data_IF_512426405758
#
_entry.id   IF_512426405758
#
_cell.length_a   1.000
_cell.length_b   1.000
_cell.length_c   1.000
_cell.angle_alpha   90.00
_cell.angle_beta   90.00
_cell.angle_gamma   90.00
#
_symmetry.space_group_name_H-M   'P 1'
#
loop_
_entity.id
_entity.type
_entity.pdbx_description
1 polymer ?
#
# COMPACT_ATOMS: atom_id res chain seq x y z
N UNK A 1 -21.11 71.62 15.87
CA UNK A 1 -20.79 70.98 16.76
C UNK A 1 -20.59 69.77 15.70
N UNK A 2 -21.11 69.20 14.95
CA UNK A 2 -20.82 68.02 14.25
C UNK A 2 -19.12 67.99 13.75
N UNK A 3 -18.67 69.15 13.34
CA UNK A 3 -17.09 69.22 12.45
C UNK A 3 -16.70 68.54 13.76
N UNK A 4 -16.68 68.53 14.82
CA UNK A 4 -15.82 68.38 16.31
C UNK A 4 -15.89 66.82 16.54
N UNK A 5 -17.17 65.88 16.31
CA UNK A 5 -17.20 64.86 16.28
C UNK A 5 -16.63 64.03 14.70
N UNK A 6 -16.77 64.73 13.80
CA UNK A 6 -15.97 64.07 12.56
C UNK A 6 -14.09 63.96 12.58
N UNK A 7 -13.77 64.98 13.20
CA UNK A 7 -12.20 65.61 13.46
C UNK A 7 -12.07 63.81 14.53
N UNK A 8 -12.66 63.95 15.50
CA UNK A 8 -12.37 62.91 16.77
C UNK A 8 -12.26 61.59 16.42
N UNK A 9 -13.95 61.49 15.60
CA UNK A 9 -13.67 59.99 14.95
C UNK A 9 -12.79 59.61 13.67
N UNK A 10 -12.02 60.69 13.18
CA UNK A 10 -11.03 60.55 12.42
C UNK A 10 -9.67 60.47 13.14
N UNK A 11 -9.27 61.35 14.16
CA UNK A 11 -8.13 60.36 15.15
C UNK A 11 -8.24 59.12 15.95
N UNK A 12 -9.67 58.92 15.78
CA UNK A 12 -9.50 57.56 16.46
C UNK A 12 -9.39 56.33 15.35
N UNK A 13 -9.75 56.59 13.91
CA UNK A 13 -9.63 55.95 12.81
C UNK A 13 -7.94 55.86 12.99
N UNK A 14 -7.12 57.07 12.37
CA UNK A 14 -5.80 57.01 12.57
C UNK A 14 -4.96 56.53 13.55
N UNK A 15 -5.38 56.50 14.56
CA UNK A 15 -4.73 55.66 15.90
C UNK A 15 -4.82 54.03 16.06
N UNK A 16 -6.32 53.66 14.93
CA UNK A 16 -6.38 52.26 15.10
C UNK A 16 -5.31 51.72 13.58
N UNK A 17 -4.56 51.65 13.60
CA UNK A 17 -3.33 51.05 12.59
C UNK A 17 -3.26 50.05 12.89
N UNK A 18 -4.03 49.04 11.66
CA UNK A 18 -4.44 47.47 11.68
C UNK A 18 -2.99 47.11 12.36
N UNK A 19 -2.71 45.98 13.08
CA UNK A 19 -1.77 45.20 13.61
C UNK A 19 -1.02 44.79 12.81
N UNK A 20 0.08 44.40 12.88
CA UNK A 20 1.70 44.12 11.51
C UNK A 20 1.13 42.95 11.37
N UNK A 21 0.73 42.59 10.28
CA UNK A 21 0.12 41.54 9.38
C UNK A 21 1.28 40.54 10.77
N UNK A 22 0.76 39.26 10.40
CA UNK A 22 2.36 38.40 11.29
C UNK A 22 3.26 37.60 10.33
N UNK A 23 4.29 38.27 10.49
CA UNK A 23 5.54 38.67 9.23
C UNK A 23 5.83 37.13 8.62
N UNK A 24 5.24 35.99 8.80
CA UNK A 24 5.61 34.78 8.64
C UNK A 24 4.85 33.94 7.56
N UNK A 25 4.01 34.90 6.98
CA UNK A 25 2.79 34.41 6.15
C UNK A 25 3.44 35.17 4.78
N UNK A 26 3.12 34.52 3.53
CA UNK A 26 3.56 33.03 3.44
C UNK A 26 4.70 32.91 3.21
N UNK A 27 5.02 31.46 4.29
CA UNK A 27 6.53 31.20 4.36
C UNK A 27 7.40 30.95 3.13
N UNK A 28 8.47 31.24 3.47
CA UNK A 28 9.41 31.36 2.66
C UNK A 28 9.80 30.01 1.76
N UNK A 29 9.88 29.79 0.82
CA UNK A 29 9.97 28.83 0.55
C UNK A 29 10.70 28.11 0.21
N UNK A 30 11.62 28.00 0.88
CA UNK A 30 12.68 26.74 1.41
C UNK A 30 11.62 25.65 2.02
N UNK A 31 10.84 26.45 3.45
CA UNK A 31 9.63 25.83 4.37
C UNK A 31 8.77 25.12 3.70
N UNK A 32 8.18 25.43 2.49
CA UNK A 32 7.57 24.66 1.46
C UNK A 32 7.91 23.48 1.05
N UNK A 33 9.18 23.69 0.23
CA UNK A 33 10.01 22.41 -0.01
C UNK A 33 10.64 21.15 1.52
N UNK A 34 10.60 21.80 2.24
CA UNK A 34 10.35 21.04 3.86
C UNK A 34 9.68 20.36 3.85
N UNK A 35 8.27 20.85 4.20
CA UNK A 35 6.51 20.62 4.02
C UNK A 35 6.52 19.27 2.94
N UNK A 36 6.74 19.74 1.54
CA UNK A 36 6.53 18.49 0.75
C UNK A 36 7.57 17.28 1.11
N UNK A 37 9.07 17.97 1.23
CA UNK A 37 9.59 16.86 2.12
C UNK A 37 9.42 15.81 2.93
N UNK A 38 8.48 16.28 3.58
CA UNK A 38 8.52 15.66 4.97
C UNK A 38 6.93 15.16 4.75
N UNK A 39 5.94 15.44 4.08
CA UNK A 39 4.77 14.79 3.30
C UNK A 39 5.32 13.37 2.61
N UNK A 40 6.56 13.67 1.46
CA UNK A 40 6.86 12.67 0.85
C UNK A 40 7.91 11.49 2.06
N UNK A 41 8.38 11.38 2.61
CA UNK A 41 8.94 11.24 3.35
C UNK A 41 8.10 10.20 4.23
N UNK A 42 6.58 10.59 4.51
CA UNK A 42 5.92 9.75 5.83
C UNK A 42 4.99 9.45 4.69
N UNK A 43 4.41 9.22 3.61
CA UNK A 43 4.22 8.55 2.54
C UNK A 43 5.12 7.59 2.34
N UNK A 44 6.05 7.22 1.76
CA UNK A 44 7.09 6.72 1.50
C UNK A 44 7.09 5.61 2.80
N UNK A 45 7.93 6.23 4.02
CA UNK A 45 7.58 5.34 5.37
C UNK A 45 6.09 4.77 5.68
N UNK A 46 5.33 5.44 5.36
CA UNK A 46 3.70 4.45 5.83
C UNK A 46 4.02 3.31 4.21
N UNK A 47 3.87 4.07 3.32
CA UNK A 47 4.04 2.65 1.86
C UNK A 47 5.12 1.53 2.28
N UNK A 48 6.22 1.57 2.88
CA UNK A 48 7.28 0.66 3.08
C UNK A 48 6.59 -0.16 4.42
N UNK A 49 5.85 0.68 5.35
CA UNK A 49 5.35 -0.28 6.52
C UNK A 49 4.18 -0.93 6.07
N UNK A 50 3.18 -0.65 5.29
CA UNK A 50 2.49 -1.24 4.87
C UNK A 50 2.46 -2.46 3.85
N UNK A 51 3.84 -2.35 3.22
CA UNK A 51 4.46 -3.55 1.89
C UNK A 51 4.72 -4.61 3.09
N UNK A 52 5.70 -4.52 4.27
CA UNK A 52 6.10 -5.09 5.06
C UNK A 52 4.75 -5.94 5.83
N UNK A 53 4.17 -4.77 6.35
CA UNK A 53 2.78 -5.67 6.82
C UNK A 53 1.92 -7.09 6.06
N UNK A 54 1.74 -6.67 5.05
CA UNK A 54 1.27 -7.29 3.92
C UNK A 54 1.98 -8.83 3.59
N UNK A 55 3.43 -8.49 3.40
CA UNK A 55 4.15 -9.65 3.12
C UNK A 55 3.79 -10.76 4.50
N UNK A 56 4.20 -10.18 5.53
CA UNK A 56 4.15 -10.79 7.10
C UNK A 56 2.62 -11.50 7.36
N UNK A 57 1.77 -10.85 6.76
CA UNK A 57 0.50 -11.47 6.71
C UNK A 57 0.30 -12.80 6.01
N UNK A 58 0.53 -12.26 4.77
CA UNK A 58 0.51 -13.51 3.57
C UNK A 58 1.50 -14.86 4.29
N UNK A 59 2.94 -14.60 4.76
CA UNK A 59 3.91 -15.37 5.05
C UNK A 59 3.47 -16.30 6.23
N UNK A 60 2.41 -15.46 7.38
CA UNK A 60 2.26 -16.07 8.41
C UNK A 60 0.75 -17.23 8.23
N UNK A 61 -0.17 -16.56 7.06
CA UNK A 61 -1.26 -17.67 6.55
C UNK A 61 -0.36 -18.79 5.79
N UNK A 62 0.61 -18.40 4.95
CA UNK A 62 0.84 -19.74 4.71
C UNK A 62 1.23 -20.85 5.61
N UNK A 63 2.35 -20.28 6.71
CA UNK A 63 2.65 -21.07 7.90
C UNK A 63 0.91 -21.86 8.39
N UNK A 64 0.17 -21.43 8.79
CA UNK A 64 -0.83 -21.93 9.31
C UNK A 64 -1.17 -22.83 8.11
N UNK A 65 -1.33 -22.77 6.90
CA UNK A 65 -2.01 -23.23 5.69
C UNK A 65 -1.54 -24.88 5.62
N UNK A 66 -0.13 -24.74 6.18
CA UNK A 66 0.48 -26.14 6.16
C UNK A 66 0.60 -27.11 7.22
N UNK A 67 -0.43 -26.49 8.38
CA UNK A 67 -0.96 -27.33 9.75
C UNK A 67 -2.50 -28.08 9.37
N UNK A 68 -3.41 -27.16 7.94
CA UNK A 68 -4.41 -27.71 7.76
C UNK A 68 -4.68 -29.11 7.32
N UNK A 69 -5.82 -29.84 7.12
CA UNK A 69 -6.11 -30.89 6.08
C UNK A 69 -5.83 -30.70 4.85
N UNK A 70 -5.96 -32.14 4.36
CA UNK A 70 -4.77 -31.98 2.68
C UNK A 70 -5.56 -31.42 1.76
N UNK A 71 -6.86 -32.19 2.57
CA UNK A 71 -8.18 -31.87 1.34
C UNK A 71 -8.79 -30.01 0.91
N UNK A 72 -8.48 -29.51 1.72
CA UNK A 72 -8.99 -27.67 1.61
C UNK A 72 -7.40 -27.44 1.67
N UNK A 73 -6.25 -28.04 1.31
CA UNK A 73 -5.33 -27.02 1.43
C UNK A 73 -4.73 -26.08 0.07
N UNK A 74 -5.20 -26.94 -0.88
CA UNK A 74 -4.99 -26.78 -1.78
C UNK A 74 -5.75 -25.50 -3.13
N UNK A 75 -7.55 -25.56 -2.47
CA UNK A 75 -8.13 -24.52 -2.74
C UNK A 75 -7.62 -23.25 -1.97
N UNK A 76 -7.20 -23.28 -0.75
CA UNK A 76 -6.99 -22.35 0.17
C UNK A 76 -5.57 -21.66 0.07
N UNK A 77 -4.65 -22.60 -0.96
CA UNK A 77 -3.72 -22.12 -1.28
C UNK A 77 -3.64 -21.34 -2.57
N UNK A 78 -3.86 -22.01 -3.50
CA UNK A 78 -4.89 -20.88 -4.73
C UNK A 78 -5.11 -19.78 -4.43
N UNK A 79 -6.01 -19.50 -3.88
CA UNK A 79 -6.87 -18.10 -2.80
C UNK A 79 -5.85 -17.41 -2.16
N UNK A 80 -4.76 -17.52 -1.40
CA UNK A 80 -3.68 -17.23 -1.17
C UNK A 80 -2.77 -16.28 -1.51
N UNK A 81 -2.55 -16.92 -2.88
CA UNK A 81 -1.63 -16.64 -4.10
C UNK A 81 -2.03 -15.88 -5.21
N UNK A 82 -3.25 -15.88 -5.06
CA UNK A 82 -4.34 -15.11 -5.48
C UNK A 82 -4.12 -13.29 -4.93
N UNK A 83 -4.87 -13.60 -4.08
CA UNK A 83 -4.59 -12.64 -3.52
C UNK A 83 -3.42 -11.93 -2.61
N UNK A 84 -2.39 -12.71 -2.73
CA UNK A 84 -0.86 -12.11 -2.62
C UNK A 84 -0.37 -11.34 -3.57
N UNK A 85 -0.89 -11.98 -4.56
CA UNK A 85 -1.18 -11.08 -6.29
C UNK A 85 -1.22 -10.22 -6.88
N UNK A 86 -2.21 -9.63 -5.55
CA UNK A 86 -3.17 -8.00 -5.93
C UNK A 86 -4.06 -8.15 -6.94
N UNK A 87 -4.74 -7.41 -7.38
CA UNK A 87 -5.76 -6.98 -7.69
C UNK A 87 -5.71 -8.00 -9.23
N UNK A 88 -4.24 -7.34 -10.11
CA UNK A 88 -3.74 -7.84 -11.83
C UNK A 88 -4.10 -9.53 -11.43
N UNK A 89 -3.28 -10.47 -10.34
CA UNK A 89 -3.30 -11.20 -10.49
C UNK A 89 -4.70 -12.46 -10.19
N UNK A 90 -5.51 -11.64 -8.81
CA UNK A 90 -6.66 -12.41 -8.83
C UNK A 90 -7.87 -12.19 -10.01
N UNK A 91 -7.61 -11.38 -11.10
CA UNK A 91 -8.35 -11.47 -11.85
C UNK A 91 -8.24 -12.52 -13.16
N UNK A 92 -6.84 -13.21 -12.78
CA UNK A 92 -6.19 -13.67 -14.24
C UNK A 92 -7.24 -15.06 -14.45
N UNK A 93 -7.48 -15.85 -15.39
CA UNK A 93 -7.94 -16.88 -15.74
C UNK A 93 -6.77 -18.30 -15.24
N UNK A 94 -7.72 -19.15 -15.39
CA UNK A 94 -6.27 -19.99 -14.39
C UNK A 94 -5.39 -20.58 -15.22
N UNK A 95 -4.94 -20.07 -16.73
CA UNK A 95 -4.16 -20.36 -17.41
C UNK A 95 -2.94 -19.78 -16.97
N UNK A 96 -3.93 -18.10 -17.24
CA UNK A 96 -2.84 -16.97 -17.14
C UNK A 96 -2.74 -16.79 -15.97
N UNK A 97 -2.80 -17.31 -14.67
CA UNK A 97 -2.45 -17.28 -13.35
C UNK A 97 -1.63 -18.29 -13.23
N UNK A 98 -1.42 -19.66 -14.29
CA UNK A 98 -0.44 -20.71 -13.95
C UNK A 98 1.10 -20.00 -14.83
N UNK A 99 0.51 -19.55 -16.03
CA UNK A 99 1.93 -18.61 -16.47
C UNK A 99 2.45 -17.59 -15.68
N UNK A 100 1.84 -16.90 -14.82
CA UNK A 100 2.26 -15.35 -14.14
C UNK A 100 2.87 -16.32 -13.35
N UNK A 101 2.63 -17.62 -12.33
CA UNK A 101 3.26 -18.30 -11.48
C UNK A 101 4.77 -18.81 -12.31
N UNK A 102 4.52 -19.85 -13.11
CA UNK A 102 5.94 -20.09 -14.50
C UNK A 102 7.09 -19.00 -14.08
N UNK A 103 6.57 -17.81 -14.89
CA UNK A 103 7.40 -16.52 -15.09
C UNK A 103 8.07 -16.14 -14.00
N UNK A 104 7.04 -16.09 -12.92
CA UNK A 104 7.41 -15.35 -11.44
C UNK A 104 9.05 -16.56 -10.91
N UNK A 105 8.50 -18.01 -11.42
CA UNK A 105 9.69 -18.73 -10.54
C UNK A 105 10.98 -18.76 -11.32
N UNK A 106 10.54 -18.51 -12.60
CA UNK A 106 11.48 -18.19 -13.78
C UNK A 106 11.49 -19.88 -14.32
N UNK A 107 10.47 -20.59 -14.37
CA UNK A 107 10.10 -21.66 -14.82
C UNK A 107 9.67 -21.92 -16.36
N UNK A 108 9.72 -22.61 -17.07
CA UNK A 108 9.15 -22.94 -18.73
C UNK A 108 7.60 -23.18 -18.70
N UNK A 109 7.47 -24.07 -17.56
CA UNK A 109 6.08 -24.90 -17.16
C UNK A 109 5.80 -24.27 -15.81
N UNK A 110 4.35 -23.90 -15.13
CA UNK A 110 4.10 -23.75 -14.10
C UNK A 110 3.91 -25.25 -13.67
N UNK A 111 4.57 -25.00 -11.87
CA UNK A 111 4.34 -26.05 -11.26
C UNK A 111 2.92 -27.00 -10.98
N UNK A 112 2.81 -28.03 -11.18
CA UNK A 112 1.86 -29.13 -10.97
C UNK A 112 0.43 -28.82 -9.77
N UNK A 113 1.27 -28.05 -9.07
CA UNK A 113 0.43 -27.92 -7.68
C UNK A 113 -0.60 -27.00 -7.89
N UNK A 114 -0.44 -25.61 -8.83
CA UNK A 114 -0.71 -24.77 -8.56
C UNK A 114 -2.51 -24.88 -9.40
N UNK A 115 -2.46 -25.54 -9.88
CA UNK A 115 -3.70 -26.10 -10.64
C UNK A 115 -4.10 -27.46 -10.13
N UNK A 116 -3.52 -27.53 -9.06
CA UNK A 116 -4.51 -29.17 -8.80
C UNK A 116 -5.46 -28.94 -8.00
N UNK A 117 -5.80 -28.19 -7.09
CA UNK A 117 -7.38 -28.30 -7.18
C UNK A 117 -8.36 -28.49 -7.58
N UNK A 118 -8.14 -28.22 -9.48
CA UNK A 118 -8.99 -28.51 -10.52
C UNK A 118 -9.07 -30.14 -11.03
N UNK A 119 -8.07 -30.96 -10.33
CA UNK A 119 -7.61 -32.30 -10.65
C UNK A 119 -7.59 -32.80 -9.14
N UNK A 120 -8.65 -34.76 -9.61
CA UNK A 120 -8.33 -35.43 -8.59
C UNK A 120 -6.74 -36.42 -7.62
N UNK A 121 -5.91 -35.40 -8.33
CA UNK A 121 -4.58 -36.04 -8.11
C UNK A 121 -4.41 -35.37 -6.55
N UNK A 122 -3.41 -36.24 -5.67
CA UNK A 122 -2.49 -35.71 -4.32
C UNK A 122 -1.30 -35.46 -5.46
N UNK A 123 -1.03 -34.31 -5.53
CA UNK A 123 -0.06 -33.39 -5.95
C UNK A 123 1.20 -33.10 -4.68
N UNK A 124 2.25 -32.87 -4.55
CA UNK A 124 3.20 -32.58 -3.09
C UNK A 124 3.28 -30.95 -3.84
N UNK A 125 2.92 -30.43 -2.46
CA UNK A 125 3.15 -28.45 -2.96
C UNK A 125 4.62 -28.31 -2.59
N UNK A 126 5.26 -27.66 -3.39
CA UNK A 126 6.63 -26.73 -2.74
C UNK A 126 6.34 -25.81 -2.34
N UNK A 127 6.24 -26.13 -0.54
CA UNK A 127 6.48 -24.46 -0.11
C UNK A 127 7.28 -23.59 -0.25
N UNK A 128 8.37 -24.06 -0.61
CA UNK A 128 9.81 -23.28 -1.15
C UNK A 128 9.24 -21.98 -1.88
N UNK A 129 8.74 -22.60 -2.76
CA UNK A 129 8.10 -21.59 -4.29
C UNK A 129 6.96 -20.58 -3.77
N UNK A 130 6.00 -21.51 -2.79
CA UNK A 130 5.34 -20.35 -2.92
C UNK A 130 5.58 -19.64 -1.85
N UNK A 131 6.52 -19.63 -0.49
CA UNK A 131 6.93 -18.44 -0.38
C UNK A 131 8.19 -17.78 -0.74
N UNK A 132 8.30 -17.78 -2.27
CA UNK A 132 8.94 -17.19 -3.18
C UNK A 132 8.22 -16.33 -4.21
N UNK A 133 6.80 -17.03 -4.52
CA UNK A 133 5.88 -16.13 -5.21
C UNK A 133 5.25 -15.40 -4.35
N UNK A 134 5.70 -15.19 -3.08
CA UNK A 134 4.32 -14.24 -1.79
C UNK A 134 5.27 -12.80 -1.63
N UNK A 135 6.99 -13.57 -1.51
CA UNK A 135 7.87 -12.37 -1.44
C UNK A 135 7.83 -11.73 -2.71
N UNK A 136 8.12 -12.33 -4.02
CA UNK A 136 8.27 -11.84 -5.17
C UNK A 136 6.90 -10.35 -5.52
N UNK A 137 5.66 -11.26 -5.30
CA UNK A 137 4.55 -10.47 -5.16
C UNK A 137 3.75 -8.90 -3.99
N UNK A 138 4.54 -9.70 -3.53
CA UNK A 138 4.21 -8.68 -2.07
C UNK A 138 5.54 -7.66 -2.00
N UNK A 139 6.75 -7.92 -2.64
CA UNK A 139 7.34 -6.73 -3.41
C UNK A 139 6.67 -5.52 -4.32
#
# INVERSE_FOLDING_TARGET
MAAADLNRLSEQLLANTAPPAPSAWPPPWPVWALGVLLVGALLAGWYYRHRSKRQRHYLKALRHLKKRPPQSRLRLLHALLRNAGGAQVRQLSAEAFAEQVARTLGQSTAPAWVNAHYRPRTVRINWRDARRLIRRWCR
#
